data_IF_444570879360
#
_entry.id   IF_444570879360
#
_cell.length_a   1.000
_cell.length_b   1.000
_cell.length_c   1.000
_cell.angle_alpha   90.00
_cell.angle_beta   90.00
_cell.angle_gamma   90.00
#
_symmetry.space_group_name_H-M   'P 1'
#
loop_
_entity.id
_entity.type
_entity.pdbx_description
1 polymer ?
#
# COMPACT_ATOMS: atom_id res chain seq x y z
N UNK A 1 -11.95 -8.70 13.79
CA UNK A 1 -11.71 -9.39 13.05
C UNK A 1 -12.26 -9.85 11.92
N UNK A 2 -13.39 -10.36 11.97
CA UNK A 2 -14.58 -10.92 11.06
C UNK A 2 -14.93 -9.90 9.72
N UNK A 3 -14.50 -8.75 9.47
CA UNK A 3 -14.36 -7.79 8.75
C UNK A 3 -13.24 -7.50 7.79
N UNK A 4 -12.41 -7.93 8.09
CA UNK A 4 -11.13 -8.03 7.17
C UNK A 4 -10.54 -9.36 6.90
N UNK A 5 -10.93 -10.35 7.44
CA UNK A 5 -11.16 -12.15 6.68
C UNK A 5 -12.24 -11.78 5.38
N UNK A 6 -13.21 -10.75 5.47
CA UNK A 6 -14.28 -11.04 4.58
C UNK A 6 -13.62 -9.71 3.04
N UNK A 7 -13.19 -8.90 3.48
CA UNK A 7 -12.09 -8.23 2.40
C UNK A 7 -11.02 -8.84 1.80
N UNK A 8 -10.32 -9.77 2.40
CA UNK A 8 -9.20 -11.00 2.14
C UNK A 8 -9.92 -12.19 1.06
N UNK A 9 -11.00 -12.25 1.51
CA UNK A 9 -11.79 -13.64 0.56
C UNK A 9 -12.20 -13.40 -0.33
N UNK A 10 -13.11 -11.88 -0.53
CA UNK A 10 -13.66 -11.33 -1.58
C UNK A 10 -12.33 -11.29 -2.57
N UNK A 11 -11.45 -10.69 -2.04
CA UNK A 11 -10.20 -10.23 -3.46
C UNK A 11 -9.69 -11.44 -3.93
N UNK A 12 -9.58 -12.61 -3.14
CA UNK A 12 -8.95 -13.95 -3.09
C UNK A 12 -10.00 -14.75 -4.56
N UNK A 13 -11.46 -14.10 -4.24
CA UNK A 13 -12.84 -14.61 -5.04
C UNK A 13 -12.49 -13.79 -6.22
N UNK A 14 -12.57 -12.76 -6.85
CA UNK A 14 -12.14 -12.00 -7.74
C UNK A 14 -10.43 -12.57 -8.62
N UNK A 15 -9.57 -13.22 -7.66
CA UNK A 15 -8.45 -13.59 -8.88
C UNK A 15 -8.51 -14.66 -9.95
N UNK A 16 -9.95 -15.39 -9.71
CA UNK A 16 -10.08 -16.83 -10.28
C UNK A 16 -10.87 -16.53 -11.54
N UNK A 17 -11.05 -14.88 -11.73
CA UNK A 17 -12.22 -14.67 -13.05
C UNK A 17 -10.38 -15.29 -14.48
N UNK A 18 -11.67 -15.67 -15.30
CA UNK A 18 -10.95 -16.19 -16.18
C UNK A 18 -10.91 -15.32 -17.65
N UNK A 19 -11.16 -14.04 -17.39
CA UNK A 19 -11.19 -12.65 -18.01
C UNK A 19 -11.33 -11.70 -17.37
N UNK A 20 -9.31 -11.13 -17.12
CA UNK A 20 -9.02 -10.64 -16.44
C UNK A 20 -9.45 -9.21 -17.03
N UNK A 21 -9.69 -7.97 -16.13
CA UNK A 21 -10.36 -6.57 -16.42
C UNK A 21 -9.20 -5.48 -16.21
N UNK A 22 -8.87 -4.64 -17.30
CA UNK A 22 -8.06 -3.81 -16.46
C UNK A 22 -8.53 -2.64 -15.80
N UNK A 23 -10.19 -2.39 -15.39
CA UNK A 23 -10.44 -1.69 -14.93
C UNK A 23 -10.90 -1.98 -13.36
N UNK A 24 -11.71 -3.28 -13.46
CA UNK A 24 -10.94 -4.32 -12.16
C UNK A 24 -9.98 -3.77 -11.61
N UNK A 25 -8.58 -4.60 -12.01
CA UNK A 25 -7.08 -4.03 -11.80
C UNK A 25 -7.09 -2.57 -11.37
N UNK A 26 -6.88 -1.57 -11.83
CA UNK A 26 -7.53 -0.22 -11.33
C UNK A 26 -8.53 -0.23 -10.08
N UNK A 27 -9.40 -0.74 -9.90
CA UNK A 27 -10.06 0.05 -8.95
C UNK A 27 -9.78 -0.92 -7.59
N UNK A 28 -8.81 -2.43 -7.89
CA UNK A 28 -8.15 -2.86 -6.72
C UNK A 28 -7.31 -2.21 -6.33
N UNK A 29 -6.09 -1.82 -6.91
CA UNK A 29 -4.66 -1.09 -6.69
C UNK A 29 -5.46 0.27 -6.45
N UNK A 30 -6.39 1.18 -6.89
CA UNK A 30 -7.00 2.47 -6.10
C UNK A 30 -7.68 2.38 -5.04
N UNK A 31 -8.30 1.21 -4.82
CA UNK A 31 -9.47 0.69 -3.61
C UNK A 31 -7.91 0.15 -2.69
N UNK A 32 -7.36 -0.16 -2.85
CA UNK A 32 -6.02 -0.60 -2.08
C UNK A 32 -5.20 0.95 -1.56
N UNK A 33 -5.11 1.88 -2.30
CA UNK A 33 -4.24 2.74 -1.89
C UNK A 33 -5.26 3.54 -0.96
N UNK A 34 -6.21 3.74 -1.57
CA UNK A 34 -7.02 4.16 -0.20
C UNK A 34 -7.25 3.98 1.46
N UNK A 35 -7.46 2.62 1.07
CA UNK A 35 -7.23 1.32 2.37
C UNK A 35 -5.86 2.01 3.12
N UNK A 36 -4.54 1.57 2.19
CA UNK A 36 -3.37 1.67 2.78
C UNK A 36 -3.37 3.50 3.31
N UNK A 37 -3.53 4.72 2.62
CA UNK A 37 -3.70 5.91 2.66
C UNK A 37 -4.73 6.18 4.72
N UNK A 38 -5.65 5.59 4.68
CA UNK A 38 -6.41 5.74 5.41
C UNK A 38 -5.85 4.74 6.99
N UNK A 39 -5.17 4.25 6.85
CA UNK A 39 -4.64 3.35 8.13
C UNK A 39 -3.49 3.68 8.57
N UNK A 40 -2.72 4.59 7.60
CA UNK A 40 -1.38 5.14 7.50
C UNK A 40 -1.82 6.40 8.22
N UNK A 41 -2.77 6.72 7.87
CA UNK A 41 -3.19 8.55 8.03
C UNK A 41 -3.91 8.35 9.76
N UNK A 42 -4.27 7.45 10.05
CA UNK A 42 -4.78 7.02 11.61
C UNK A 42 -3.58 6.60 12.08
N UNK A 43 -2.85 6.20 11.91
CA UNK A 43 -1.28 5.42 13.04
C UNK A 43 -1.17 6.71 13.04
N UNK A 44 -0.95 8.02 12.31
CA UNK A 44 -0.29 9.37 12.94
C UNK A 44 -1.17 9.96 13.66
N UNK A 45 -2.74 10.05 13.31
CA UNK A 45 -3.30 11.12 14.07
C UNK A 45 -3.47 10.60 15.34
N UNK A 46 -3.67 9.43 15.93
CA UNK A 46 -2.97 8.60 16.96
C UNK A 46 -1.47 9.18 17.93
N UNK A 47 -0.61 9.23 17.17
CA UNK A 47 0.51 9.80 17.54
C UNK A 47 0.51 11.07 18.11
N UNK A 48 -0.23 12.00 16.82
CA UNK A 48 -0.12 13.68 17.60
C UNK A 48 -0.92 13.77 18.49
N UNK A 49 -2.16 13.18 18.93
CA UNK A 49 -2.72 13.62 20.42
C UNK A 49 -2.06 13.22 22.25
N UNK A 50 -0.59 13.62 21.63
CA UNK A 50 -0.22 12.88 22.60
C UNK A 50 0.32 11.69 23.47
N UNK A 51 -0.47 10.73 22.58
CA UNK A 51 -0.35 9.36 22.67
C UNK A 51 1.11 9.13 22.61
N UNK A 52 1.74 8.04 23.70
CA UNK A 52 2.90 7.16 22.94
C UNK A 52 2.98 6.33 21.75
N UNK A 53 3.65 6.83 20.57
CA UNK A 53 3.77 6.21 19.14
C UNK A 53 3.79 4.64 19.84
N UNK A 54 2.51 4.35 19.11
CA UNK A 54 1.94 2.45 19.41
C UNK A 54 2.75 2.05 17.91
N UNK A 55 4.11 1.30 18.30
CA UNK A 55 5.05 0.50 17.48
C UNK A 55 4.28 -0.35 16.77
N UNK A 56 3.59 -1.38 17.62
CA UNK A 56 2.69 -2.48 16.83
C UNK A 56 1.94 -1.88 15.59
N UNK A 57 1.10 -1.14 16.33
CA UNK A 57 0.00 -0.22 15.14
C UNK A 57 0.30 0.50 13.73
N UNK A 58 1.86 0.90 14.17
CA UNK A 58 2.36 1.19 12.91
C UNK A 58 3.03 0.41 12.07
N UNK A 59 3.67 -0.72 12.73
CA UNK A 59 3.91 -2.06 11.80
C UNK A 59 3.31 -2.98 11.48
N UNK A 60 1.79 -2.89 12.12
CA UNK A 60 1.01 -2.96 11.51
C UNK A 60 -0.21 -2.56 10.18
N UNK A 61 -0.01 -1.43 10.66
CA UNK A 61 -0.59 -0.40 9.21
C UNK A 61 0.98 -0.34 8.18
N UNK A 62 2.05 -0.45 8.11
CA UNK A 62 2.99 -0.41 7.45
C UNK A 62 3.06 -1.66 6.48
N UNK A 63 3.28 -2.74 7.16
CA UNK A 63 2.51 -4.22 6.48
C UNK A 63 1.34 -3.71 5.59
N UNK A 64 0.12 -3.40 5.91
CA UNK A 64 -0.92 -3.57 5.34
C UNK A 64 -0.70 -2.32 4.17
N UNK A 65 -0.20 -1.41 4.47
CA UNK A 65 0.04 -0.41 3.35
C UNK A 65 0.69 -0.81 1.96
N UNK A 66 1.84 -1.69 2.76
CA UNK A 66 2.89 -2.01 1.70
C UNK A 66 2.08 -3.08 0.31
N UNK A 67 0.79 -4.24 1.06
CA UNK A 67 0.58 -5.05 0.45
C UNK A 67 -0.50 -4.05 -0.82
N UNK A 68 -1.55 -3.60 0.00
CA UNK A 68 -2.58 -3.30 -0.53
C UNK A 68 -3.17 -2.73 -1.72
N UNK A 69 -1.72 -1.30 -2.26
CA UNK A 69 -1.95 -0.89 -3.19
C UNK A 69 -1.96 -2.14 -4.33
N UNK A 70 -0.86 -2.86 -4.19
CA UNK A 70 -0.56 -3.95 -5.29
C UNK A 70 -1.42 -5.06 -5.47
N UNK A 71 -2.82 -4.57 -4.84
CA UNK A 71 -4.07 -6.26 -5.37
C UNK A 71 -4.32 -5.71 -6.78
N UNK A 72 -4.49 -4.93 -7.50
CA UNK A 72 -4.29 -4.71 -8.56
C UNK A 72 -3.48 -5.59 -10.00
N UNK A 73 -2.07 -5.31 -9.52
CA UNK A 73 -0.91 -6.54 -10.22
C UNK A 73 -1.40 -7.63 -9.30
N UNK A 74 -1.57 -8.19 -8.10
CA UNK A 74 -1.89 -9.42 -8.02
C UNK A 74 -3.08 -10.43 -8.60
N UNK A 75 -4.14 -9.19 -8.59
CA UNK A 75 -4.81 -9.70 -9.75
C UNK A 75 -4.21 -9.81 -11.04
N UNK A 76 -3.78 -9.42 -12.08
CA UNK A 76 -3.09 -9.52 -13.17
C UNK A 76 -2.14 -10.96 -12.90
N UNK A 77 -1.81 -11.39 -12.04
CA UNK A 77 -0.73 -12.68 -11.50
C UNK A 77 0.66 -11.85 -11.87
N UNK A 78 0.72 -10.37 -11.29
CA UNK A 78 1.96 -10.30 -10.78
C UNK A 78 2.22 -10.04 -9.36
N UNK A 79 3.02 -11.20 -8.72
CA UNK A 79 3.58 -10.89 -7.26
C UNK A 79 4.07 -9.73 -6.60
N UNK A 80 5.47 -9.71 -7.33
CA UNK A 80 6.11 -8.69 -7.26
C UNK A 80 6.66 -7.40 -8.19
N UNK A 81 6.00 -6.00 -7.34
CA UNK A 81 6.23 -5.27 -8.37
C UNK A 81 6.96 -3.71 -8.49
N UNK A 82 7.38 -2.87 -8.78
CA UNK A 82 8.36 -2.35 -8.43
C UNK A 82 7.78 -0.84 -7.40
N UNK A 83 7.04 -0.65 -7.60
CA UNK A 83 5.80 -0.17 -6.64
C UNK A 83 5.91 -0.70 -4.98
N UNK A 84 5.47 -1.81 -5.23
CA UNK A 84 5.66 -2.40 -3.96
C UNK A 84 7.25 -2.73 -3.69
N UNK A 85 8.27 -2.80 -3.82
CA UNK A 85 9.79 -3.10 -3.53
C UNK A 85 10.28 -1.37 -3.05
N UNK A 86 9.79 -0.01 -3.71
CA UNK A 86 9.56 1.07 -3.20
C UNK A 86 9.08 1.17 -1.71
N UNK A 87 7.76 0.88 -1.34
CA UNK A 87 7.29 0.39 0.00
C UNK A 87 7.81 -0.15 0.88
N UNK A 88 8.41 -1.42 0.53
CA UNK A 88 9.06 -2.09 1.05
C UNK A 88 9.86 -0.96 1.43
N UNK A 89 11.01 -0.64 0.78
CA UNK A 89 12.41 0.26 1.17
C UNK A 89 11.98 1.41 1.71
N UNK A 90 10.43 2.15 1.90
CA UNK A 90 10.23 2.96 2.77
C UNK A 90 9.53 2.45 4.04
N UNK A 91 9.13 1.47 4.14
CA UNK A 91 8.76 1.06 5.83
C UNK A 91 9.85 0.86 6.06
N UNK A 92 10.96 -0.37 5.81
CA UNK A 92 12.38 -0.30 6.28
C UNK A 92 12.53 1.36 6.97
N UNK A 93 12.65 1.72 6.07
CA UNK A 93 13.40 3.32 6.40
C UNK A 93 12.52 4.22 7.70
N UNK A 94 10.94 4.06 7.59
CA UNK A 94 10.36 4.62 8.60
C UNK A 94 10.68 3.64 9.78
N UNK A 95 10.66 2.17 9.38
CA UNK A 95 10.93 1.29 11.15
C UNK A 95 12.39 1.58 11.53
N UNK A 96 13.19 2.07 10.89
CA UNK A 96 14.82 2.45 10.79
C UNK A 96 14.50 4.27 12.20
N UNK A 97 13.68 4.78 11.00
CA UNK A 97 13.72 5.86 11.98
C UNK A 97 13.22 6.01 12.94
N UNK A 98 12.01 5.05 13.75
CA UNK A 98 11.37 5.70 14.73
C UNK A 98 12.04 4.45 15.93
N UNK A 99 12.96 4.06 15.43
CA UNK A 99 13.88 2.86 16.47
C UNK A 99 14.89 3.15 16.94
N UNK A 100 15.63 4.41 16.20
CA UNK A 100 16.91 4.56 15.70
C UNK A 100 17.14 6.40 16.49
N UNK A 101 16.10 6.90 15.71
CA UNK A 101 16.09 8.47 15.75
C UNK A 101 15.27 8.78 17.03
N UNK A 102 14.94 7.93 17.89
CA UNK A 102 14.12 8.65 18.86
C UNK A 102 15.11 8.95 19.92
N UNK A 103 14.52 10.36 20.59
CA UNK A 103 14.62 10.93 21.88
C UNK A 103 13.90 10.98 22.91
N UNK A 104 14.39 11.06 23.98
CA UNK A 104 13.47 11.25 25.15
C UNK A 104 13.65 12.87 25.29
N UNK A 105 12.83 13.84 25.71
CA UNK A 105 12.67 14.97 25.99
C UNK A 105 12.05 15.05 26.97
N UNK A 106 11.47 16.58 27.61
CA UNK A 106 10.61 16.90 28.69
C UNK A 106 9.54 17.67 27.78
N UNK A 107 8.78 16.97 27.93
CA UNK A 107 6.94 17.47 27.61
C UNK A 107 6.76 19.04 28.12
N UNK A 108 6.75 19.44 27.17
CA UNK A 108 6.20 21.20 27.34
C UNK A 108 4.45 21.44 27.43
N UNK A 109 3.92 20.13 27.02
CA UNK A 109 2.43 20.39 26.72
C UNK A 109 1.51 20.10 28.07
N UNK A 110 0.57 21.34 28.22
CA UNK A 110 -0.11 21.29 29.59
C UNK A 110 -0.66 20.36 30.23
N UNK A 111 -0.79 19.15 29.47
CA UNK A 111 -1.31 17.55 30.29
C UNK A 111 -0.19 16.82 30.71
N UNK A 112 1.29 17.48 30.15
CA UNK A 112 2.43 16.16 30.25
C UNK A 112 3.53 17.50 31.04
N UNK A 113 3.66 18.24 31.39
CA UNK A 113 4.70 19.02 31.39
C UNK A 113 5.33 18.29 32.73
N UNK A 114 6.80 18.55 32.74
CA UNK A 114 7.91 17.75 33.20
C UNK A 114 7.81 16.36 33.23
N UNK A 115 6.81 15.88 32.46
CA UNK A 115 7.33 14.47 31.98
C UNK A 115 8.40 14.05 30.75
N UNK A 116 8.77 12.58 31.08
CA UNK A 116 9.62 12.07 29.75
C UNK A 116 8.71 12.07 28.80
N UNK A 117 9.06 12.60 27.89
CA UNK A 117 8.27 12.32 26.21
C UNK A 117 9.24 11.71 25.38
N UNK A 118 9.00 11.06 24.24
CA UNK A 118 9.90 10.28 23.28
C UNK A 118 9.66 11.04 21.93
N UNK A 119 10.69 11.36 21.46
CA UNK A 119 10.33 12.57 20.17
C UNK A 119 11.23 11.75 19.31
N UNK A 120 10.94 11.98 17.36
CA UNK A 120 11.72 11.79 16.80
C UNK A 120 13.08 13.24 16.72
N UNK A 121 14.00 13.05 16.47
CA UNK A 121 15.36 13.93 16.43
C UNK A 121 15.14 14.55 14.90
N UNK A 122 15.24 15.67 14.47
CA UNK A 122 15.19 16.02 13.07
C UNK A 122 15.86 15.13 12.11
N UNK A 123 16.81 14.25 12.45
CA UNK A 123 17.12 13.45 11.52
C UNK A 123 15.80 12.45 11.41
N UNK A 124 15.43 11.89 12.09
CA UNK A 124 14.25 10.68 12.25
C UNK A 124 13.40 11.09 11.58
N UNK A 125 12.84 13.02 11.95
CA UNK A 125 11.75 13.52 10.91
C UNK A 125 11.91 13.52 9.33
N UNK A 126 13.22 13.71 9.43
CA UNK A 126 13.69 14.15 7.48
C UNK A 126 13.46 12.17 6.98
N UNK A 127 13.76 11.33 7.76
CA UNK A 127 13.65 9.51 7.17
C UNK A 127 12.30 9.34 7.19
N UNK A 128 11.41 9.83 8.15
CA UNK A 128 10.04 9.74 7.91
C UNK A 128 9.48 10.14 6.91
N UNK A 129 9.39 11.50 6.35
CA UNK A 129 9.49 12.11 5.63
C UNK A 129 9.56 11.86 4.36
N UNK A 130 10.75 11.31 3.61
CA UNK A 130 11.25 10.24 2.63
C UNK A 130 10.61 9.28 2.35
N UNK A 131 10.40 8.54 3.53
CA UNK A 131 9.60 7.42 3.73
C UNK A 131 8.11 7.43 2.61
N UNK A 132 7.58 8.50 3.63
CA UNK A 132 6.08 8.98 3.10
C UNK A 132 6.20 9.29 1.91
N UNK A 133 7.51 10.03 1.17
CA UNK A 133 7.23 10.55 -0.26
C UNK A 133 7.35 9.04 -0.81
N UNK A 134 8.27 7.58 -0.59
CA UNK A 134 8.59 6.51 -1.56
C UNK A 134 7.18 5.52 -1.12
N UNK A 135 6.25 5.89 -0.18
CA UNK A 135 5.41 5.16 0.07
C UNK A 135 4.00 5.51 -1.09
N UNK A 136 4.13 6.87 -1.34
CA UNK A 136 3.02 7.85 -2.05
C UNK A 136 3.28 7.24 -3.58
N UNK A 137 4.87 7.44 -3.79
CA UNK A 137 5.53 7.53 -4.92
C UNK A 137 5.40 5.56 -5.43
N UNK A 138 5.18 4.52 -4.63
CA UNK A 138 5.13 3.40 -4.99
C UNK A 138 3.18 2.64 -5.26
N UNK A 139 2.82 3.62 -4.23
CA UNK A 139 0.95 3.27 -4.56
C UNK A 139 0.76 3.96 -5.76
N UNK A 140 1.62 5.31 -6.07
CA UNK A 140 0.94 5.80 -7.18
C UNK A 140 1.59 5.44 -8.65
N UNK A 141 2.80 4.55 -8.68
CA UNK A 141 3.09 3.42 -9.53
C UNK A 141 2.07 2.41 -9.67
N UNK A 142 2.20 1.78 -8.83
CA UNK A 142 1.07 0.63 -9.01
C UNK A 142 -0.14 0.95 -9.39
N UNK A 143 -1.04 1.84 -8.80
CA UNK A 143 -2.09 2.19 -9.34
C UNK A 143 -2.38 2.52 -11.29
N UNK A 144 -1.81 3.17 -11.60
CA UNK A 144 -1.04 3.50 -13.25
C UNK A 144 -0.59 2.35 -13.61
N UNK A 145 -0.15 1.63 -12.82
CA UNK A 145 0.54 0.31 -13.67
C UNK A 145 -0.42 -0.56 -13.72
N UNK A 146 -1.34 -0.87 -12.88
CA UNK A 146 -2.51 -1.88 -12.85
C UNK A 146 -3.22 -2.47 -14.00
N UNK A 147 -3.59 -1.48 -14.79
CA UNK A 147 -4.43 -1.73 -16.07
C UNK A 147 -3.21 -2.26 -16.99
N UNK A 148 -1.86 -1.96 -17.12
CA UNK A 148 -0.91 -2.40 -18.17
C UNK A 148 -0.32 -3.77 -17.79
N UNK A 149 -0.40 -4.18 -16.42
CA UNK A 149 -0.21 -5.63 -15.70
C UNK A 149 -1.41 -6.56 -16.51
N UNK A 150 -2.25 -6.74 -16.27
CA UNK A 150 -3.98 -6.77 -17.19
C UNK A 150 -3.53 -7.40 -18.28
N UNK A 151 -2.87 -6.53 -19.10
CA UNK A 151 -2.75 -6.50 -20.87
C UNK A 151 -1.46 -7.25 -20.64
N UNK A 152 -0.38 -6.75 -20.05
CA UNK A 152 0.79 -8.13 -19.82
C UNK A 152 0.33 -9.32 -20.14
N UNK A 153 -0.22 -10.24 -18.62
CA UNK A 153 -1.03 -10.93 -18.63
C UNK A 153 -1.74 -11.61 -19.56
N UNK A 154 -2.37 -11.12 -20.42
CA UNK A 154 -3.26 -11.40 -21.60
C UNK A 154 -2.03 -11.93 -22.58
N UNK A 155 -1.25 -10.77 -23.00
CA UNK A 155 -0.22 -11.18 -24.14
C UNK A 155 0.91 -12.58 -23.04
N UNK A 156 1.15 -12.65 -22.41
CA UNK A 156 1.67 -13.89 -21.66
C UNK A 156 0.31 -15.31 -22.32
N UNK A 157 -0.72 -15.21 -21.64
CA UNK A 157 -1.41 -15.85 -22.02
C UNK A 157 -2.12 -16.35 -24.04
N UNK A 158 -1.52 -15.56 -24.40
CA UNK A 158 -1.96 -15.90 -25.96
C UNK A 158 -3.50 -15.10 -26.04
N UNK A 159 -3.68 -14.44 -25.39
CA UNK A 159 -5.40 -13.86 -25.33
C UNK A 159 -5.10 -12.81 -26.31
N UNK A 160 -6.06 -12.86 -27.36
CA UNK A 160 -5.86 -11.68 -28.44
C UNK A 160 -7.31 -11.16 -28.28
N UNK A 161 -7.28 -9.82 -27.61
CA UNK A 161 -8.78 -9.40 -27.81
C UNK A 161 -8.94 -8.36 -29.26
N UNK A 162 -9.49 -8.40 -30.31
CA UNK A 162 -9.16 -7.70 -31.49
C UNK A 162 -10.86 -7.26 -31.50
N UNK A 163 -11.08 -5.82 -32.05
CA UNK A 163 -12.41 -4.85 -31.99
C UNK A 163 -12.68 -5.66 -33.60
N UNK A 164 -14.13 -5.69 -33.62
CA UNK A 164 -14.60 -5.74 -35.14
C UNK A 164 -15.68 -4.95 -34.98
N UNK A 165 -15.83 -5.17 -36.43
CA UNK A 165 -16.99 -4.29 -36.53
C UNK A 165 -18.62 -4.82 -35.84
N UNK A 166 -18.92 -5.70 -35.51
CA UNK A 166 -19.85 -6.29 -35.00
C UNK A 166 -19.93 -6.58 -33.35
N UNK A 167 -18.76 -6.29 -32.73
CA UNK A 167 -18.46 -6.73 -31.49
C UNK A 167 -16.79 -6.77 -30.79
N UNK A 168 -16.74 -7.80 -30.06
CA UNK A 168 -15.05 -8.13 -29.82
C UNK A 168 -14.74 -10.10 -30.47
N UNK A 169 -13.48 -9.85 -31.15
CA UNK A 169 -13.13 -11.50 -31.04
C UNK A 169 -12.38 -11.65 -29.88
N UNK A 170 -12.27 -12.95 -29.52
CA UNK A 170 -11.33 -13.30 -28.77
C UNK A 170 -10.39 -14.58 -29.33
N UNK A 171 -9.49 -14.07 -29.79
CA UNK A 171 -8.61 -15.16 -29.72
C UNK A 171 -7.19 -15.70 -29.15
N UNK A 172 -6.73 -16.71 -29.05
CA UNK A 172 -5.30 -17.16 -28.47
C UNK A 172 -5.21 -18.55 -29.18
N UNK A 173 -4.31 -19.16 -28.92
CA UNK A 173 -3.67 -20.15 -29.25
C UNK A 173 -3.49 -21.18 -27.65
N UNK A 174 -4.94 -22.13 -27.99
CA UNK A 174 -4.86 -23.08 -27.30
C UNK A 174 -4.27 -23.98 -26.79
#
# INVERSE_FOLDING_TARGET
MRKVALILVLACAVAHADDKSPQTAKYLSGGGAAVAGAVLLTSFLTASNGEPFNKPVLYAGLGVATVTPSLGQFYAGEWFTPGMAIRIASAGLAVYAVNNEEATVTCDTAATYGENCKQLKGAGVALIGVAALGFIGGMWYDALDAGDAVDRWRKRHGIIVAPTPNGVALGGSF
#
